data_IF_621641946532
#
_entry.id   IF_621641946532
#
_cell.length_a   1.000
_cell.length_b   1.000
_cell.length_c   1.000
_cell.angle_alpha   90.00
_cell.angle_beta   90.00
_cell.angle_gamma   90.00
#
_symmetry.space_group_name_H-M   'P 1'
#
loop_
_entity.id
_entity.type
_entity.pdbx_description
1 polymer ?
#
# COMPACT_ATOMS: atom_id res chain seq x y z
N UNK A 1 -13.30 28.09 -11.78
CA UNK A 1 -12.15 27.10 -12.96
C UNK A 1 -12.18 26.04 -12.74
N UNK A 2 -12.91 25.35 -13.51
CA UNK A 2 -12.96 23.42 -13.22
C UNK A 2 -11.31 22.98 -13.31
N UNK A 3 -10.96 22.47 -12.20
CA UNK A 3 -9.87 21.67 -12.25
C UNK A 3 -9.59 20.37 -12.86
N UNK A 4 -9.91 20.40 -14.05
CA UNK A 4 -9.72 19.27 -15.20
C UNK A 4 -8.48 18.95 -15.59
N UNK A 5 -7.59 19.73 -16.02
CA UNK A 5 -6.28 19.44 -16.48
C UNK A 5 -4.92 18.80 -15.88
N UNK A 6 -4.48 18.73 -14.36
CA UNK A 6 -3.71 18.40 -13.74
C UNK A 6 -3.02 16.91 -12.78
N UNK A 7 -3.95 16.15 -13.51
CA UNK A 7 -3.31 14.75 -13.01
C UNK A 7 -1.89 14.34 -13.49
N UNK A 8 -0.72 14.22 -12.68
CA UNK A 8 0.02 13.95 -13.18
C UNK A 8 0.87 13.07 -13.94
N UNK A 9 1.48 13.18 -15.02
CA UNK A 9 1.76 11.83 -16.08
C UNK A 9 2.50 10.58 -14.61
N UNK A 10 1.55 9.47 -15.12
CA UNK A 10 2.22 8.37 -14.03
C UNK A 10 3.51 7.93 -14.33
N UNK A 11 4.33 7.53 -12.87
CA UNK A 11 5.40 6.66 -13.32
C UNK A 11 4.89 5.42 -14.06
N UNK A 12 6.04 5.58 -15.26
CA UNK A 12 5.92 4.44 -16.13
C UNK A 12 6.70 2.90 -15.33
N UNK A 13 5.63 1.84 -15.00
CA UNK A 13 6.78 0.74 -14.30
C UNK A 13 7.74 0.45 -15.42
N UNK A 14 8.83 -0.18 -14.13
CA UNK A 14 9.97 -0.99 -15.13
C UNK A 14 9.34 -2.33 -15.49
N UNK A 15 9.39 -2.73 -16.64
CA UNK A 15 9.04 -4.06 -17.34
C UNK A 15 10.04 -5.23 -16.87
N UNK A 16 10.26 -5.74 -15.50
CA UNK A 16 11.39 -6.64 -15.61
C UNK A 16 11.32 -8.09 -16.10
N UNK A 17 10.11 -8.13 -16.70
CA UNK A 17 9.68 -9.71 -17.17
C UNK A 17 10.68 -10.34 -17.96
N UNK A 18 11.49 -9.43 -18.15
CA UNK A 18 12.92 -10.32 -19.20
C UNK A 18 14.18 -10.28 -18.31
N UNK A 19 13.94 -9.68 -16.62
CA UNK A 19 15.65 -9.63 -16.10
C UNK A 19 15.86 -11.66 -16.06
N UNK A 20 17.06 -11.64 -16.51
CA UNK A 20 17.82 -13.35 -17.14
C UNK A 20 18.36 -13.61 -15.51
N UNK A 21 18.39 -13.00 -14.37
CA UNK A 21 18.88 -13.70 -13.20
C UNK A 21 18.27 -12.11 -12.04
N UNK A 22 18.97 -13.14 -10.70
CA UNK A 22 18.71 -12.94 -9.56
C UNK A 22 19.12 -11.83 -9.17
N UNK A 23 20.21 -11.29 -9.51
CA UNK A 23 21.34 -10.32 -9.59
C UNK A 23 21.30 -8.87 -9.93
N UNK A 24 20.82 -8.83 -11.59
CA UNK A 24 19.95 -8.16 -12.31
C UNK A 24 19.07 -7.94 -12.00
N UNK A 25 17.88 -9.08 -11.54
CA UNK A 25 16.69 -8.25 -10.75
C UNK A 25 16.71 -7.48 -10.06
N UNK A 26 17.58 -7.69 -8.89
CA UNK A 26 17.73 -6.69 -7.20
C UNK A 26 18.21 -5.41 -8.11
N UNK A 27 19.58 -5.25 -8.83
CA UNK A 27 20.11 -4.45 -9.45
C UNK A 27 18.84 -3.40 -9.88
N UNK A 28 18.29 -3.78 -11.06
CA UNK A 28 16.92 -3.36 -11.80
C UNK A 28 15.62 -2.36 -10.68
N UNK A 29 15.44 -3.48 -9.67
CA UNK A 29 14.56 -2.72 -8.54
C UNK A 29 15.28 -2.03 -7.71
N UNK A 30 16.31 -2.21 -7.48
CA UNK A 30 16.88 -1.02 -6.63
C UNK A 30 17.05 0.43 -7.95
N UNK A 31 17.51 0.47 -8.53
CA UNK A 31 17.56 1.28 -9.81
C UNK A 31 16.26 1.89 -10.34
N UNK A 32 14.96 1.11 -10.06
CA UNK A 32 13.36 1.52 -10.47
C UNK A 32 13.24 2.51 -9.35
N UNK A 33 13.60 2.09 -7.63
CA UNK A 33 12.93 2.95 -6.79
C UNK A 33 14.01 4.05 -6.66
N UNK A 34 15.10 4.01 -7.24
CA UNK A 34 15.83 5.05 -7.55
C UNK A 34 15.53 6.25 -8.26
N UNK A 35 15.03 6.11 -9.37
CA UNK A 35 14.62 6.55 -10.42
C UNK A 35 13.36 7.13 -10.15
N UNK A 36 12.72 6.48 -9.39
CA UNK A 36 11.72 7.20 -8.52
C UNK A 36 11.54 7.79 -7.95
N UNK A 37 12.36 7.98 -6.99
CA UNK A 37 12.36 8.49 -5.92
C UNK A 37 13.43 10.29 -5.91
N UNK A 38 14.05 10.26 -6.61
CA UNK A 38 15.32 11.08 -7.57
C UNK A 38 14.18 11.70 -8.24
N UNK A 39 13.55 11.29 -9.38
CA UNK A 39 13.45 11.93 -10.61
C UNK A 39 11.29 12.25 -10.51
N UNK A 40 10.83 11.37 -10.13
CA UNK A 40 9.46 11.24 -10.40
C UNK A 40 8.79 12.00 -8.97
N UNK A 41 9.18 11.78 -7.71
CA UNK A 41 8.54 12.23 -6.07
C UNK A 41 9.01 13.41 -6.82
N UNK A 42 10.14 13.70 -6.88
CA UNK A 42 10.44 15.41 -7.09
C UNK A 42 9.56 16.07 -7.82
N UNK A 43 8.93 15.64 -8.95
CA UNK A 43 7.97 16.52 -9.98
C UNK A 43 6.95 16.36 -9.62
N UNK A 44 6.69 15.13 -8.42
CA UNK A 44 5.06 15.55 -7.69
C UNK A 44 5.01 16.18 -6.54
N UNK A 45 6.29 15.89 -5.67
CA UNK A 45 6.12 16.74 -4.65
C UNK A 45 6.10 18.14 -5.20
N UNK A 46 6.56 18.79 -6.12
CA UNK A 46 6.61 20.11 -6.55
C UNK A 46 4.91 20.81 -7.42
N UNK A 47 4.53 19.59 -7.46
CA UNK A 47 3.26 19.45 -8.39
C UNK A 47 2.13 20.27 -7.04
N UNK A 48 2.36 18.97 -6.00
CA UNK A 48 1.30 19.36 -4.51
C UNK A 48 1.93 20.12 -4.17
N UNK A 49 3.09 21.31 -3.82
CA UNK A 49 3.31 22.05 -3.60
C UNK A 49 2.30 23.03 -3.80
N UNK A 50 2.78 23.04 -4.93
CA UNK A 50 2.13 24.37 -5.91
C UNK A 50 0.97 24.15 -5.58
N UNK A 51 0.01 23.30 -5.81
CA UNK A 51 -1.33 22.93 -5.25
C UNK A 51 -2.22 23.69 -4.07
N UNK A 52 -1.11 23.07 -2.92
CA UNK A 52 -0.88 23.15 -1.53
C UNK A 52 -1.15 24.66 -1.09
N UNK A 53 -0.10 25.12 -1.74
CA UNK A 53 -0.12 27.29 -1.88
C UNK A 53 -1.23 27.34 -2.33
N UNK A 54 -2.14 27.29 -3.05
CA UNK A 54 -2.92 27.65 -3.96
C UNK A 54 -4.19 27.34 -2.78
N UNK A 55 -4.19 26.44 -1.79
CA UNK A 55 -5.54 25.97 -0.82
C UNK A 55 -4.92 26.83 0.30
N UNK A 56 -3.70 27.06 0.77
CA UNK A 56 -3.63 28.03 1.99
C UNK A 56 -4.10 29.16 2.09
N UNK A 57 -3.72 29.86 0.94
CA UNK A 57 -4.06 30.85 0.42
C UNK A 57 -5.34 31.60 0.38
N UNK A 58 -6.35 30.90 0.65
CA UNK A 58 -8.00 30.60 -0.01
C UNK A 58 -8.65 31.11 1.46
N UNK A 59 -9.36 32.57 1.42
CA UNK A 59 -10.00 32.99 2.61
C UNK A 59 -10.58 31.53 3.41
N UNK A 60 -10.16 31.49 4.75
CA UNK A 60 -11.32 30.96 5.29
C UNK A 60 -12.77 31.04 6.08
N UNK A 61 -13.14 31.13 4.73
CA UNK A 61 -15.30 31.36 4.79
C UNK A 61 -16.30 30.62 5.30
N UNK A 62 -15.53 29.04 4.99
CA UNK A 62 -16.56 27.93 5.79
C UNK A 62 -16.02 26.32 5.72
N UNK A 63 -16.46 25.33 6.33
CA UNK A 63 -15.56 24.40 6.26
C UNK A 63 -16.61 23.74 4.46
N UNK A 64 -16.07 23.62 3.72
CA UNK A 64 -14.91 22.50 3.82
C UNK A 64 -13.49 22.73 3.96
N UNK A 65 -13.52 24.63 3.54
CA UNK A 65 -11.95 24.95 3.61
C UNK A 65 -11.11 24.97 4.89
N UNK A 66 -11.03 24.44 5.59
CA UNK A 66 -10.35 24.10 7.09
C UNK A 66 -9.85 23.08 7.09
N UNK A 67 -10.53 21.47 6.58
CA UNK A 67 -10.32 20.34 6.59
C UNK A 67 -9.07 20.32 4.82
N UNK A 68 -10.01 21.45 3.93
CA UNK A 68 -9.00 21.39 2.49
C UNK A 68 -7.30 22.26 2.84
N UNK A 69 -7.60 22.95 4.08
CA UNK A 69 -6.27 23.62 4.50
C UNK A 69 -5.08 23.04 5.14
N UNK A 70 -5.87 21.85 6.03
CA UNK A 70 -5.46 20.88 6.55
C UNK A 70 -4.72 19.15 6.03
N UNK A 71 -5.59 19.15 4.91
CA UNK A 71 -4.66 18.45 3.74
C UNK A 71 -3.59 19.25 3.18
N UNK A 72 -3.54 20.63 2.85
CA UNK A 72 -2.91 21.28 1.96
C UNK A 72 -1.60 21.02 2.80
N UNK A 73 -1.43 21.41 4.36
CA UNK A 73 -0.66 21.69 4.76
C UNK A 73 0.32 20.09 5.29
N UNK A 74 -0.49 18.84 5.00
CA UNK A 74 -0.07 17.76 4.86
C UNK A 74 0.67 16.84 3.48
N UNK A 75 0.22 17.15 2.55
CA UNK A 75 0.61 17.12 1.14
C UNK A 75 1.91 17.88 0.58
N UNK A 76 1.77 19.61 1.27
CA UNK A 76 3.01 19.77 0.96
C UNK A 76 4.50 19.10 1.26
N UNK A 77 4.27 18.38 2.45
CA UNK A 77 5.64 17.72 2.69
C UNK A 77 5.76 15.93 2.19
N UNK A 78 4.14 15.59 1.34
CA UNK A 78 4.58 14.32 1.79
C UNK A 78 3.72 13.95 0.72
N UNK A 79 3.91 12.76 -0.60
CA UNK A 79 3.65 12.14 -1.50
C UNK A 79 2.32 11.87 -1.42
N UNK A 80 1.03 11.93 -2.33
CA UNK A 80 0.07 11.20 -1.65
C UNK A 80 -0.63 10.91 -3.13
N UNK A 81 -0.68 9.53 -3.23
CA UNK A 81 -1.11 8.81 -4.57
C UNK A 81 -2.57 9.13 -5.48
N UNK A 82 -3.28 10.26 -4.58
CA UNK A 82 -4.60 10.47 -5.65
C UNK A 82 -4.89 11.74 -5.01
N UNK A 83 -5.53 12.03 -5.77
CA UNK A 83 -6.03 13.67 -5.97
C UNK A 83 -6.83 14.22 -4.03
N UNK A 84 -6.10 15.08 -3.42
CA UNK A 84 -6.63 15.63 -2.27
C UNK A 84 -8.19 15.69 -2.91
N UNK A 85 -9.09 14.57 -2.75
CA UNK A 85 -10.67 14.49 -2.78
C UNK A 85 -10.58 14.93 -1.13
N UNK A 86 -12.23 15.54 -0.68
CA UNK A 86 -12.43 14.78 0.73
C UNK A 86 -12.81 13.47 1.31
N UNK A 87 -11.24 12.68 1.44
CA UNK A 87 -11.66 11.81 2.16
C UNK A 87 -11.14 12.16 3.73
N UNK A 88 -11.26 11.27 4.93
CA UNK A 88 -10.93 11.27 5.92
C UNK A 88 -9.53 10.54 6.55
N UNK A 89 -8.92 10.12 5.48
CA UNK A 89 -7.35 10.16 5.70
C UNK A 89 -6.68 10.21 4.45
N UNK A 90 -5.85 10.38 4.27
CA UNK A 90 -5.30 10.65 2.51
C UNK A 90 -4.30 9.52 2.84
N UNK A 91 -3.86 8.94 1.53
CA UNK A 91 -3.21 7.62 1.13
C UNK A 91 -1.87 7.95 0.95
N UNK A 92 -1.38 8.51 1.90
CA UNK A 92 0.43 9.11 1.96
C UNK A 92 1.01 7.92 1.29
N UNK A 93 2.41 8.40 0.72
CA UNK A 93 3.57 7.32 0.37
C UNK A 93 4.41 7.05 1.56
N UNK A 94 5.02 6.49 1.59
CA UNK A 94 5.89 6.00 3.34
C UNK A 94 7.41 5.84 2.25
N UNK A 95 7.74 6.91 1.27
CA UNK A 95 8.73 6.76 0.64
C UNK A 95 9.99 6.24 1.23
N UNK A 96 10.47 6.90 2.51
CA UNK A 96 11.32 6.59 3.46
C UNK A 96 11.40 5.51 4.24
N UNK A 97 10.46 4.46 4.04
CA UNK A 97 10.35 3.67 4.94
C UNK A 97 10.42 2.07 4.68
N UNK A 98 9.42 2.28 3.29
CA UNK A 98 9.64 0.34 2.83
C UNK A 98 8.94 0.40 1.54
N UNK A 99 10.01 -0.18 1.05
CA UNK A 99 9.25 -0.53 -0.60
C UNK A 99 9.23 -2.10 0.08
N UNK A 100 8.00 -2.26 -0.70
CA UNK A 100 7.01 -3.73 -0.46
C UNK A 100 6.71 -4.22 -2.03
N UNK A 101 6.44 -5.56 -2.14
CA UNK A 101 6.41 -6.20 -3.08
C UNK A 101 4.71 -7.17 -2.56
N UNK A 102 4.06 -6.94 -4.31
CA UNK A 102 2.65 -7.73 -4.03
C UNK A 102 2.86 -8.80 -4.77
N UNK A 103 2.42 -10.06 -4.85
CA UNK A 103 2.29 -11.04 -5.01
C UNK A 103 1.58 -11.34 -5.97
N UNK A 104 1.00 -11.35 -7.65
CA UNK A 104 0.06 -12.13 -8.19
C UNK A 104 0.14 -12.58 -9.31
N UNK A 105 -0.99 -13.15 -10.07
CA UNK A 105 -0.78 -14.35 -11.01
C UNK A 105 -0.36 -13.54 -12.24
N UNK A 106 0.66 -14.10 -13.11
CA UNK A 106 1.33 -14.42 -14.56
C UNK A 106 -0.27 -13.06 -14.94
N UNK A 107 -1.16 -13.56 -14.99
CA UNK A 107 -2.74 -12.38 -15.86
C UNK A 107 -3.02 -11.42 -15.58
N UNK A 108 -2.49 -11.22 -14.68
CA UNK A 108 -3.11 -9.74 -13.74
C UNK A 108 -1.38 -9.44 -13.48
N UNK A 109 -0.45 -9.54 -13.61
CA UNK A 109 0.65 -8.81 -13.97
C UNK A 109 0.92 -8.20 -15.36
N UNK A 110 0.31 -8.88 -16.07
CA UNK A 110 0.20 -8.96 -17.50
C UNK A 110 -0.48 -7.72 -17.77
N UNK A 111 -1.74 -7.52 -16.92
CA UNK A 111 -2.90 -6.65 -17.24
C UNK A 111 -2.22 -5.32 -16.68
N UNK A 112 -1.16 -5.45 -15.11
CA UNK A 112 -0.37 -4.20 -14.56
C UNK A 112 0.51 -3.38 -15.79
N UNK A 113 0.87 -4.09 -16.79
CA UNK A 113 2.30 -3.98 -17.55
C UNK A 113 1.07 -2.86 -18.58
N UNK A 114 0.19 -3.95 -19.13
CA UNK A 114 -1.09 -3.03 -19.77
C UNK A 114 -1.73 -1.62 -19.56
N UNK A 115 -2.18 -1.53 -18.03
CA UNK A 115 -2.59 -0.54 -17.95
C UNK A 115 -1.96 0.40 -16.75
N UNK A 116 -0.71 -0.13 -16.85
CA UNK A 116 0.55 1.40 -16.26
C UNK A 116 0.09 1.62 -14.64
N UNK A 117 -0.08 0.61 -14.24
CA UNK A 117 -1.09 0.98 -13.00
C UNK A 117 -1.95 -0.20 -12.20
N UNK A 118 -2.33 -0.13 -10.85
CA UNK A 118 -2.89 -0.76 -10.39
C UNK A 118 -4.15 -0.03 -9.44
N UNK A 119 -5.03 -0.82 -9.70
CA UNK A 119 -6.12 0.16 -8.75
C UNK A 119 -6.66 -1.25 -7.37
N UNK A 120 -6.20 -0.73 -6.39
CA UNK A 120 -6.78 -1.51 -5.21
C UNK A 120 -8.28 -1.23 -4.90
N UNK A 121 -9.03 -1.95 -4.54
CA UNK A 121 -10.58 -2.02 -4.53
C UNK A 121 -11.04 -2.40 -3.23
N UNK A 122 -12.19 -3.03 -3.15
CA UNK A 122 -12.84 -3.61 -2.18
C UNK A 122 -11.99 -4.98 -1.34
N UNK A 123 -11.31 -6.08 -2.04
CA UNK A 123 -10.50 -7.04 -2.18
C UNK A 123 -9.29 -5.96 -1.14
N UNK A 124 -8.85 -6.82 0.33
CA UNK A 124 -7.76 -6.71 1.11
C UNK A 124 -6.66 -7.13 -0.01
N UNK A 125 -5.52 -6.68 -0.07
CA UNK A 125 -4.40 -6.83 -0.73
C UNK A 125 -3.25 -7.02 0.28
N UNK A 126 -2.83 -8.06 0.47
CA UNK A 126 -1.29 -8.61 1.32
C UNK A 126 -0.36 -8.41 0.22
N UNK A 127 0.84 -7.18 1.15
CA UNK A 127 1.87 -7.11 0.71
C UNK A 127 3.29 -7.29 1.61
N UNK A 128 4.18 -7.88 1.23
CA UNK A 128 5.48 -7.84 2.24
C UNK A 128 6.77 -7.60 1.82
N UNK A 129 7.83 -7.78 2.83
CA UNK A 129 9.08 -7.08 2.49
C UNK A 129 9.76 -8.41 1.49
N UNK A 130 9.33 -9.84 1.44
CA UNK A 130 10.07 -10.82 1.12
C UNK A 130 10.58 -10.22 -0.92
N UNK A 131 11.57 -10.60 -0.96
CA UNK A 131 11.99 -9.91 -2.25
C UNK A 131 11.77 -10.70 -3.61
N UNK A 132 10.94 -10.71 -4.52
CA UNK A 132 10.86 -11.62 -5.30
C UNK A 132 12.26 -12.71 -6.42
N UNK A 133 13.56 -11.64 -5.89
CA UNK A 133 14.46 -12.40 -6.18
C UNK A 133 14.85 -13.19 -5.52
N UNK A 134 15.14 -13.66 -4.48
CA UNK A 134 15.42 -14.30 -3.52
C UNK A 134 14.96 -16.33 -3.89
N UNK A 135 15.99 -16.38 -4.64
CA UNK A 135 16.40 -18.18 -4.95
C UNK A 135 16.37 -18.92 -3.79
N UNK A 136 17.06 -18.59 -2.97
CA UNK A 136 17.24 -19.80 -1.77
C UNK A 136 15.69 -19.63 -0.59
N UNK A 137 14.61 -18.94 -1.31
CA UNK A 137 13.52 -19.20 -1.11
C UNK A 137 12.55 -20.10 -1.66
N UNK A 138 11.78 -21.26 -1.67
CA UNK A 138 11.49 -22.51 -2.12
C UNK A 138 9.68 -21.78 -2.57
N UNK A 139 9.00 -22.24 -3.52
CA UNK A 139 7.68 -21.84 -3.93
C UNK A 139 6.80 -21.62 -2.72
N UNK A 140 6.68 -23.54 -2.50
CA UNK A 140 5.94 -23.57 -1.62
C UNK A 140 6.29 -22.87 -0.46
N UNK A 141 6.88 -22.70 -0.10
CA UNK A 141 7.51 -22.09 1.24
C UNK A 141 6.93 -20.87 1.42
N UNK A 142 7.04 -19.96 0.19
CA UNK A 142 6.49 -18.69 0.00
C UNK A 142 5.19 -18.89 0.24
N UNK A 143 4.30 -19.91 -0.52
CA UNK A 143 2.76 -19.96 -0.78
C UNK A 143 2.70 -20.49 1.10
N UNK A 144 3.35 -21.42 1.83
CA UNK A 144 3.01 -21.48 3.40
C UNK A 144 2.75 -20.13 4.01
N UNK A 145 3.96 -19.02 4.31
CA UNK A 145 4.04 -17.97 4.81
C UNK A 145 2.89 -16.85 3.92
N UNK A 146 2.26 -16.91 2.84
CA UNK A 146 1.38 -15.79 2.20
C UNK A 146 -0.50 -16.62 3.14
N UNK A 147 0.57 -17.81 3.18
CA UNK A 147 -1.46 -18.49 3.55
C UNK A 147 -1.37 -18.35 5.34
N UNK A 148 -0.33 -18.09 5.94
CA UNK A 148 -0.15 -18.18 7.32
C UNK A 148 -0.61 -16.74 7.76
N UNK A 149 0.52 -15.63 6.79
CA UNK A 149 -0.25 -14.52 6.82
C UNK A 149 -1.16 -13.72 6.68
N UNK A 150 -1.95 -14.33 5.66
CA UNK A 150 -3.72 -14.22 5.47
C UNK A 150 -4.49 -15.46 5.03
N UNK A 151 -5.32 -16.04 5.90
CA UNK A 151 -5.74 -17.23 5.55
C UNK A 151 -6.73 -17.28 4.83
N UNK A 152 -7.71 -16.11 4.91
CA UNK A 152 -8.77 -15.98 3.88
C UNK A 152 -8.57 -15.86 2.27
N UNK A 153 -7.44 -16.05 1.77
CA UNK A 153 -7.27 -15.50 0.46
C UNK A 153 -6.64 -16.66 -0.16
N UNK A 154 -6.16 -17.69 0.44
CA UNK A 154 -6.07 -19.28 -0.03
C UNK A 154 -5.21 -18.70 -1.23
N UNK A 155 -3.97 -18.84 -1.06
CA UNK A 155 -2.91 -18.38 -2.18
C UNK A 155 -2.28 -20.06 -2.54
N UNK A 156 -2.46 -20.47 -3.92
CA UNK A 156 -1.74 -20.96 -4.56
C UNK A 156 -0.27 -21.05 -5.42
N UNK A 157 0.56 -21.65 -5.75
CA UNK A 157 2.03 -21.03 -6.40
C UNK A 157 1.59 -20.04 -7.94
N UNK A 158 0.84 -20.43 -8.80
CA UNK A 158 0.38 -19.41 -10.00
C UNK A 158 -0.33 -18.03 -9.01
N UNK A 159 -0.72 -17.69 -8.39
CA UNK A 159 -0.59 -16.84 -7.61
C UNK A 159 0.41 -15.98 -7.08
N UNK A 160 1.60 -16.77 -7.17
CA UNK A 160 2.96 -15.64 -6.50
C UNK A 160 3.97 -16.06 -8.16
N UNK A 161 3.33 -16.10 -9.58
CA UNK A 161 4.55 -16.15 -10.30
C UNK A 161 4.65 -14.93 -10.88
N UNK A 162 3.99 -13.61 -10.52
CA UNK A 162 4.55 -12.07 -10.90
C UNK A 162 4.54 -11.16 -9.65
N UNK A 163 5.05 -10.62 -9.80
CA UNK A 163 5.27 -9.56 -8.24
C UNK A 163 4.84 -8.26 -9.15
N UNK A 164 4.44 -7.38 -8.08
CA UNK A 164 4.47 -5.79 -8.28
C UNK A 164 5.45 -5.06 -7.16
N UNK A 165 6.28 -3.95 -7.23
CA UNK A 165 6.94 -3.36 -6.61
C UNK A 165 6.19 -1.84 -6.10
N UNK A 166 5.97 -1.47 -4.90
CA UNK A 166 5.12 -0.03 -4.77
C UNK A 166 6.38 -0.12 -3.92
N UNK A 167 6.18 1.37 -3.42
CA UNK A 167 5.77 2.08 -1.85
C UNK A 167 4.84 1.41 -1.24
N UNK A 168 4.72 1.17 0.03
CA UNK A 168 3.49 1.38 0.77
C UNK A 168 3.33 2.63 1.17
N UNK A 169 1.77 2.50 1.31
CA UNK A 169 1.28 3.69 1.60
C UNK A 169 1.09 3.52 3.15
N UNK A 170 0.71 4.65 3.49
CA UNK A 170 -0.67 4.84 5.36
C UNK A 170 -1.43 4.07 5.13
N UNK A 171 -1.95 3.35 4.00
CA UNK A 171 -3.41 2.26 4.33
C UNK A 171 -2.47 0.82 4.58
N UNK A 172 -1.47 0.82 3.92
CA UNK A 172 -0.65 -0.62 4.24
C UNK A 172 -0.40 -0.95 5.96
N UNK A 173 -1.27 -1.08 6.83
CA UNK A 173 -1.06 -1.36 8.38
C UNK A 173 -0.23 -2.72 8.35
N UNK A 174 0.57 -2.73 8.86
CA UNK A 174 1.34 -3.98 9.67
C UNK A 174 0.67 -5.12 10.22
N UNK A 175 0.76 -5.88 9.35
CA UNK A 175 -0.09 -7.15 9.68
C UNK A 175 0.65 -8.08 10.99
N UNK A 176 2.01 -8.33 10.43
CA UNK A 176 2.13 -9.86 11.37
C UNK A 176 4.13 -9.44 10.75
N UNK A 177 4.95 -10.23 12.05
CA UNK A 177 6.12 -10.61 11.35
C UNK A 177 6.09 -12.34 11.32
N UNK A 178 6.75 -13.41 10.28
CA UNK A 178 6.95 -14.24 9.70
C UNK A 178 8.54 -14.99 10.09
N UNK A 179 8.53 -16.41 10.24
CA UNK A 179 10.07 -16.61 10.22
C UNK A 179 9.93 -17.31 9.03
N UNK A 180 10.69 -17.42 7.35
CA UNK A 180 10.39 -18.25 6.64
C UNK A 180 11.97 -18.98 6.63
N UNK A 181 12.15 -19.82 6.36
CA UNK A 181 12.85 -21.30 6.13
C UNK A 181 13.23 -20.77 5.13
N UNK A 182 14.72 -20.88 3.98
CA UNK A 182 15.10 -20.50 3.38
C UNK A 182 15.87 -22.13 3.18
N UNK A 183 16.59 -22.70 1.67
CA UNK A 183 17.08 -23.84 1.39
C UNK A 183 17.95 -24.67 2.24
N UNK A 184 18.45 -23.12 2.73
CA UNK A 184 19.88 -24.15 3.48
C UNK A 184 19.49 -24.33 5.43
N UNK A 185 17.84 -23.73 5.72
CA UNK A 185 17.41 -24.23 6.82
C UNK A 185 17.58 -22.88 7.90
N UNK A 186 17.68 -21.65 7.16
CA UNK A 186 18.46 -20.84 8.39
C UNK A 186 16.39 -20.11 8.10
N UNK A 187 16.53 -19.57 8.99
CA UNK A 187 15.13 -18.67 9.24
C UNK A 187 15.51 -17.26 9.04
N UNK A 188 14.68 -16.57 7.93
CA UNK A 188 14.69 -15.37 7.62
C UNK A 188 13.59 -14.40 8.08
N UNK A 189 13.52 -13.10 8.27
CA UNK A 189 12.36 -12.66 9.17
C UNK A 189 11.77 -11.95 7.94
N UNK A 190 10.55 -11.60 8.17
CA UNK A 190 9.23 -11.00 6.92
C UNK A 190 8.54 -10.46 7.22
N UNK A 191 8.31 -9.33 6.92
CA UNK A 191 7.30 -8.55 7.56
C UNK A 191 6.10 -8.83 6.43
N UNK A 192 4.76 -9.01 6.74
CA UNK A 192 3.77 -9.14 5.49
C UNK A 192 2.68 -7.31 6.59
N UNK A 193 2.12 -6.90 5.66
CA UNK A 193 0.84 -5.62 5.70
C UNK A 193 -0.39 -6.14 4.82
N UNK A 194 -1.30 -5.31 5.13
CA UNK A 194 -2.59 -5.75 4.38
C UNK A 194 -2.82 -4.22 5.03
N UNK A 195 -3.45 -4.17 3.06
CA UNK A 195 -4.32 -2.89 2.56
C UNK A 195 -5.68 -3.62 2.69
N UNK A 196 -6.28 -3.26 3.54
CA UNK A 196 -8.04 -3.44 3.59
C UNK A 196 -9.05 -2.71 2.61
N UNK A 197 -9.58 -3.83 1.88
CA UNK A 197 -10.85 -3.48 1.05
C UNK A 197 -11.39 -2.09 1.07
N UNK A 198 -11.32 -0.77 1.16
CA UNK A 198 -12.08 0.14 1.87
C UNK A 198 -12.60 0.96 0.16
N UNK A 199 -12.38 1.03 -0.42
CA UNK A 199 -12.56 1.38 -1.42
C UNK A 199 -11.31 1.74 -2.29
N UNK A 200 -11.68 1.84 -3.92
CA UNK A 200 -10.35 2.30 -5.21
C UNK A 200 -9.66 3.22 -5.14
N UNK A 201 -8.32 2.83 -4.83
CA UNK A 201 -7.31 3.60 -5.13
C UNK A 201 -6.57 3.33 -5.82
N UNK A 202 -5.97 3.93 -6.68
CA UNK A 202 -4.38 3.97 -8.01
C UNK A 202 -3.04 3.76 -6.99
N UNK A 203 -2.41 3.09 -7.06
CA UNK A 203 -1.10 2.89 -6.89
C UNK A 203 0.21 2.94 -7.90
N UNK A 204 1.23 3.94 -7.47
CA UNK A 204 1.86 3.80 -8.59
C UNK A 204 3.13 2.73 -8.52
N UNK A 205 3.13 2.07 -9.63
CA UNK A 205 3.97 0.70 -10.31
C UNK A 205 5.20 1.05 -10.07
N UNK A 206 6.25 0.44 -9.63
CA UNK A 206 7.55 1.27 -9.31
C UNK A 206 8.29 0.41 -10.47
N UNK A 207 8.06 -0.81 -10.54
CA UNK A 207 8.68 -2.40 -11.06
C UNK A 207 7.45 -3.26 -11.38
N UNK A 208 7.61 -4.29 -11.88
CA UNK A 208 6.82 -5.15 -12.14
C UNK A 208 7.79 -6.36 -12.88
N UNK A 209 7.22 -7.80 -12.76
CA UNK A 209 8.37 -8.85 -13.29
C UNK A 209 7.72 -10.21 -12.65
N UNK A 210 8.52 -10.93 -13.42
CA UNK A 210 8.61 -13.16 -12.55
C UNK A 210 9.68 -12.85 -11.57
N UNK A 211 8.62 -13.65 -10.77
CA UNK A 211 9.51 -14.16 -9.27
C UNK A 211 10.31 -15.17 -9.80
N UNK A 212 11.88 -15.14 -8.79
CA UNK A 212 13.04 -16.18 -8.89
C UNK A 212 12.65 -17.22 -8.10
N UNK A 213 11.51 -17.33 -7.18
CA UNK A 213 11.50 -18.39 -6.28
C UNK A 213 12.24 -20.06 -6.91
N UNK A 214 12.43 -20.45 -5.99
CA UNK A 214 13.55 -22.27 -6.25
C UNK A 214 12.35 -22.85 -6.38
N UNK A 215 11.40 -23.39 -7.34
CA UNK A 215 10.51 -24.69 -7.92
C UNK A 215 11.28 -26.21 -6.73
N UNK A 216 12.43 -26.35 -6.58
CA UNK A 216 12.66 -27.79 -6.20
C UNK A 216 13.69 -27.40 -5.69
N UNK A 217 13.76 -28.07 -4.17
CA UNK A 217 14.41 -27.74 -3.16
C UNK A 217 14.51 -29.35 -2.71
N UNK A 218 14.78 -30.20 -2.53
CA UNK A 218 14.31 -31.21 -2.04
C UNK A 218 14.17 -30.93 -0.20
N UNK A 219 12.85 -31.61 -0.05
CA UNK A 219 11.85 -30.97 1.27
C UNK A 219 12.42 -31.31 2.40
N UNK A 220 13.56 -30.16 2.73
CA UNK A 220 13.61 -30.59 4.08
C UNK A 220 12.87 -30.62 5.63
N UNK A 221 12.45 -31.62 6.04
CA UNK A 221 11.69 -31.70 6.67
C UNK A 221 11.55 -30.81 8.14
N UNK A 222 10.42 -30.08 8.32
CA UNK A 222 10.68 -28.79 8.88
C UNK A 222 9.48 -29.97 10.12
N UNK A 223 10.23 -29.74 11.53
CA UNK A 223 9.45 -30.37 12.57
C UNK A 223 7.80 -29.39 12.69
N UNK A 224 7.23 -29.78 13.23
CA UNK A 224 5.83 -29.77 13.05
C UNK A 224 5.75 -28.23 14.14
N UNK A 225 5.39 -27.31 13.95
CA UNK A 225 5.11 -25.71 14.90
C UNK A 225 3.84 -25.75 15.12
N UNK A 226 2.67 -25.80 15.86
CA UNK A 226 1.14 -25.69 16.11
C UNK A 226 0.91 -24.96 15.04
N UNK A 227 -0.17 -24.99 14.21
CA UNK A 227 -0.90 -23.96 13.87
C UNK A 227 -1.22 -23.24 14.70
N UNK A 228 -1.18 -22.18 14.71
CA UNK A 228 -1.54 -21.07 15.76
C UNK A 228 -3.47 -21.33 15.23
N UNK A 229 -4.60 -21.38 16.35
CA UNK A 229 -6.17 -20.79 15.39
C UNK A 229 -5.71 -20.16 15.24
N UNK A 230 -6.88 -19.75 14.60
CA UNK A 230 -7.44 -18.64 13.03
C UNK A 230 -8.46 -18.20 14.38
N UNK A 231 -7.85 -16.68 15.04
CA UNK A 231 -8.65 -16.05 15.28
C UNK A 231 -10.14 -15.38 14.65
N UNK A 232 -10.97 -16.04 15.06
CA UNK A 232 -12.60 -15.76 14.62
C UNK A 232 -13.02 -14.14 14.66
N UNK A 233 -12.46 -13.74 15.62
CA UNK A 233 -12.73 -12.45 16.22
C UNK A 233 -12.69 -11.23 14.74
N UNK A 234 -11.77 -11.24 13.84
CA UNK A 234 -11.88 -10.69 12.51
C UNK A 234 -13.23 -11.28 11.55
N UNK A 235 -14.36 -12.01 12.00
CA UNK A 235 -15.79 -12.01 11.03
C UNK A 235 -16.34 -10.94 10.91
N UNK A 236 -16.44 -9.94 9.79
CA UNK A 236 -16.85 -9.60 8.87
C UNK A 236 -17.99 -8.41 10.28
N UNK A 237 -17.11 -7.23 9.79
CA UNK A 237 -18.15 -6.18 10.40
C UNK A 237 -18.80 -4.99 8.67
N UNK A 238 -19.05 -6.94 8.04
CA UNK A 238 -19.81 -5.85 7.13
C UNK A 238 -21.57 -5.53 7.88
N UNK A 239 -22.38 -4.62 7.37
CA UNK A 239 -22.83 -3.81 7.38
C UNK A 239 -24.77 -3.83 8.71
N UNK A 240 -24.84 -2.79 8.86
CA UNK A 240 -26.39 -3.06 9.74
C UNK A 240 -26.19 -3.80 11.26
N UNK A 241 -26.35 -3.32 12.21
CA UNK A 241 -27.27 -3.49 13.72
C UNK A 241 -26.68 -3.00 15.10
N UNK A 242 -27.73 -1.87 15.19
CA UNK A 242 -27.99 -1.47 16.32
C UNK A 242 -27.11 -0.83 17.48
N UNK A 243 -27.29 0.56 17.35
CA UNK A 243 -27.62 1.47 19.06
C UNK A 243 -27.04 0.82 20.02
N UNK A 244 -25.84 1.29 20.55
CA UNK A 244 -25.74 2.00 21.91
C UNK A 244 -25.46 3.11 22.30
N UNK A 245 -26.01 3.87 22.94
CA UNK A 245 -25.85 5.29 23.52
C UNK A 245 -24.92 5.20 24.58
N UNK A 246 -23.76 6.26 24.13
CA UNK A 246 -22.42 6.07 25.74
C UNK A 246 -21.82 7.23 25.06
N UNK A 247 -22.05 8.61 25.72
CA UNK A 247 -21.59 10.15 25.45
C UNK A 247 -20.45 10.41 25.21
N UNK A 248 -20.16 10.95 24.45
CA UNK A 248 -18.84 12.29 24.23
C UNK A 248 -19.30 13.37 23.68
N UNK A 249 -19.72 14.60 24.82
CA UNK A 249 -19.54 15.99 24.08
C UNK A 249 -18.57 16.28 23.53
N UNK A 250 -18.05 17.03 22.74
CA UNK A 250 -16.52 17.90 22.56
C UNK A 250 -17.96 19.60 22.79
N UNK A 251 -17.07 20.42 23.51
CA UNK A 251 -17.66 21.36 24.17
C UNK A 251 -17.99 22.93 23.54
N UNK A 252 -19.56 23.11 23.77
CA UNK A 252 -19.94 24.48 22.98
C UNK A 252 -19.18 25.39 24.20
N UNK A 253 -18.42 26.75 23.15
CA UNK A 253 -18.18 28.11 23.63
C UNK A 253 -19.45 28.76 23.37
N UNK A 254 -20.26 29.04 24.07
CA UNK A 254 -21.50 30.59 24.57
C UNK A 254 -20.67 31.62 24.38
N UNK A 255 -21.04 32.65 22.92
CA UNK A 255 -21.18 33.59 22.41
C UNK A 255 -22.20 34.20 23.67
N UNK A 256 -22.19 34.98 24.57
CA UNK A 256 -22.70 36.24 24.84
C UNK A 256 -23.46 37.14 23.57
N UNK A 257 -24.42 37.29 23.74
CA UNK A 257 -25.50 38.67 23.25
C UNK A 257 -26.62 38.45 23.88
N UNK A 258 -26.62 39.56 24.88
CA UNK A 258 -27.66 39.95 25.48
C UNK A 258 -27.93 41.73 25.48
N UNK A 259 -28.77 41.47 24.57
CA UNK A 259 -29.89 42.69 23.90
C UNK A 259 -30.26 43.55 25.54
N UNK A 260 -30.38 45.11 24.91
CA UNK A 260 -31.04 45.55 25.63
C UNK A 260 -31.32 46.60 26.80
N UNK A 261 -30.84 47.84 27.40
CA UNK A 261 -31.54 48.86 27.77
C UNK A 261 -30.85 49.97 27.58
N UNK A 262 -31.45 51.28 27.56
CA UNK A 262 -30.98 52.82 27.37
C UNK A 262 -30.46 53.04 26.33
#
# INVERSE_FOLDING_TARGET
MAPRSLFLQRFQPRDLTKAWNQLNLFDEIQFAFLIYSQVYSKTLMDFQKRWAQGVLDLEENAPPVVILKQLAHLLKNKVCYHPPMLVDHPDLARENDRHVFVYLSREKMQKVLEEKSITFGLEAVLATTMQPYRSDLVLQEMVRAHNIAWPHRRVEEPDLEGFIAIFASTLFIHLLELKVTNVYGREVACTFFVRQGTGNRSYDVIACGITQFTKNAGVMPRPAVPSPEPDLTLRLSGPNQKREEGDMKPAIVNLKKETSAT
#
